data_IF_477728004412
#
_entry.id   IF_477728004412
#
_cell.length_a   1.000
_cell.length_b   1.000
_cell.length_c   1.000
_cell.angle_alpha   90.00
_cell.angle_beta   90.00
_cell.angle_gamma   90.00
#
_symmetry.space_group_name_H-M   'P 1'
#
loop_
_entity.id
_entity.type
_entity.pdbx_description
1 polymer ?
#
# COMPACT_ATOMS: atom_id res chain seq x y z
N UNK A 1 34.61 12.02 9.83
CA UNK A 1 34.49 11.41 10.54
C UNK A 1 33.71 11.24 11.55
N UNK A 2 32.28 12.51 11.79
CA UNK A 2 31.63 12.39 13.26
C UNK A 2 30.30 11.98 12.87
N UNK A 3 29.97 10.94 12.01
CA UNK A 3 28.30 11.10 11.08
C UNK A 3 28.47 8.96 11.16
N UNK A 4 29.72 8.57 11.53
CA UNK A 4 29.88 6.93 10.62
C UNK A 4 29.17 6.39 12.30
N UNK A 5 28.84 7.06 13.47
CA UNK A 5 28.18 6.48 14.94
C UNK A 5 26.61 6.37 14.82
N UNK A 6 25.91 6.46 13.69
CA UNK A 6 24.53 6.06 13.70
C UNK A 6 24.48 5.05 12.79
N UNK A 7 25.12 3.59 12.37
CA UNK A 7 24.63 2.93 11.79
C UNK A 7 24.29 1.54 12.94
N UNK A 8 25.19 1.45 13.94
CA UNK A 8 24.59 0.44 14.76
C UNK A 8 23.01 0.29 15.25
N UNK A 9 22.86 1.72 15.46
CA UNK A 9 21.26 1.44 15.49
C UNK A 9 19.95 1.34 14.27
N UNK A 10 20.44 1.53 13.49
CA UNK A 10 19.71 0.71 12.36
C UNK A 10 19.72 -0.78 11.94
N UNK A 11 19.85 -1.72 12.90
CA UNK A 11 20.19 -2.89 13.16
C UNK A 11 19.25 -3.58 14.59
N UNK A 12 17.86 -2.49 13.94
CA UNK A 12 17.29 -2.85 14.88
C UNK A 12 15.59 -4.10 14.84
N UNK A 13 15.78 -5.15 15.27
CA UNK A 13 15.56 -6.16 15.72
C UNK A 13 14.56 -6.61 14.21
N UNK A 14 15.35 -7.02 13.38
CA UNK A 14 14.73 -7.76 12.23
C UNK A 14 14.16 -9.28 12.64
N UNK A 15 12.66 -8.95 13.26
CA UNK A 15 11.80 -10.21 13.95
C UNK A 15 12.75 -11.47 13.10
N UNK A 16 13.21 -12.49 13.74
CA UNK A 16 13.51 -13.98 12.91
C UNK A 16 12.18 -14.81 12.78
N UNK A 17 11.10 -14.45 13.08
CA UNK A 17 10.07 -15.32 12.96
C UNK A 17 10.05 -16.01 11.50
N UNK A 18 9.54 -17.04 11.09
CA UNK A 18 9.56 -17.34 9.76
C UNK A 18 8.67 -17.56 9.17
N UNK A 19 8.48 -16.62 7.64
CA UNK A 19 7.83 -16.62 6.76
C UNK A 19 6.93 -18.05 6.39
N UNK A 20 5.78 -18.10 6.76
CA UNK A 20 4.95 -18.67 6.42
C UNK A 20 4.09 -18.94 5.22
N UNK A 21 3.30 -20.16 4.46
CA UNK A 21 2.59 -19.96 3.50
C UNK A 21 1.24 -19.11 3.60
N UNK A 22 0.96 -19.00 5.01
CA UNK A 22 -0.42 -18.47 5.60
C UNK A 22 -0.13 -16.44 4.82
N UNK A 23 1.11 -16.25 5.42
CA UNK A 23 1.66 -14.96 5.50
C UNK A 23 1.93 -14.34 3.79
N UNK A 24 2.13 -15.36 2.83
CA UNK A 24 2.24 -15.15 1.25
C UNK A 24 0.46 -15.62 0.98
N UNK A 25 -0.30 -15.69 1.02
CA UNK A 25 -1.28 -15.76 0.81
C UNK A 25 -2.45 -14.29 1.34
N UNK A 26 -1.57 -13.89 2.48
CA UNK A 26 -1.95 -12.60 3.25
C UNK A 26 -1.69 -11.61 2.03
N UNK A 27 -0.29 -11.70 1.87
CA UNK A 27 0.35 -10.47 0.63
C UNK A 27 0.16 -10.24 -0.09
N UNK A 28 -0.70 -11.38 -0.98
CA UNK A 28 -1.21 -11.85 -2.32
C UNK A 28 -2.48 -11.09 -1.99
N UNK A 29 -3.29 -11.23 -1.45
CA UNK A 29 -4.36 -10.60 -0.65
C UNK A 29 -4.21 -8.85 -0.77
N UNK A 30 -2.70 -8.75 -0.39
CA UNK A 30 -2.98 -7.19 0.04
C UNK A 30 -2.40 -6.47 -1.45
N UNK A 31 -2.03 -7.03 -1.98
CA UNK A 31 -0.70 -7.09 -3.40
C UNK A 31 -2.01 -6.52 -4.18
N UNK A 32 -3.13 -7.79 -4.26
CA UNK A 32 -4.38 -7.68 -5.30
C UNK A 32 -5.53 -6.22 -5.12
N UNK A 33 -5.56 -6.07 -3.56
CA UNK A 33 -6.78 -5.21 -2.90
C UNK A 33 -5.59 -3.53 -3.74
N UNK A 34 -4.41 -3.63 -3.28
CA UNK A 34 -3.72 -2.08 -3.60
C UNK A 34 -3.81 -2.44 -5.61
N UNK A 35 -3.71 -3.05 -6.16
CA UNK A 35 -3.44 -3.45 -7.33
C UNK A 35 -5.08 -2.87 -8.04
N UNK A 36 -6.46 -3.29 -7.27
CA UNK A 36 -7.31 -2.89 -7.68
C UNK A 36 -7.97 -1.32 -7.69
N UNK A 37 -7.14 -1.18 -6.15
CA UNK A 37 -7.07 0.45 -5.97
C UNK A 37 -6.59 1.40 -6.88
N UNK A 38 -5.20 0.90 -7.46
CA UNK A 38 -4.50 1.40 -8.02
C UNK A 38 -5.47 1.69 -9.61
N UNK A 39 -5.60 0.69 -9.83
CA UNK A 39 -6.66 0.89 -10.85
C UNK A 39 -7.69 1.56 -11.61
N UNK A 40 -8.68 1.65 -10.21
CA UNK A 40 -9.23 2.49 -10.40
C UNK A 40 -8.95 3.96 -9.84
N UNK A 41 -7.85 4.19 -9.04
CA UNK A 41 -7.58 5.49 -8.82
C UNK A 41 -6.93 6.16 -10.04
N UNK A 42 -6.30 5.41 -10.90
CA UNK A 42 -5.51 5.73 -12.05
C UNK A 42 -6.64 6.07 -13.13
N UNK A 43 -8.04 6.40 -12.78
CA UNK A 43 -8.98 6.61 -13.87
C UNK A 43 -9.72 8.22 -12.89
N UNK A 44 -9.32 8.51 -11.85
CA UNK A 44 -9.82 9.90 -11.49
C UNK A 44 -9.45 11.02 -12.36
N UNK A 45 -8.36 11.25 -13.38
CA UNK A 45 -7.91 12.16 -14.29
C UNK A 45 -8.86 12.31 -15.34
N UNK A 46 -9.18 11.22 -15.50
CA UNK A 46 -10.19 10.58 -16.94
C UNK A 46 -11.60 11.00 -17.05
N UNK A 47 -11.97 11.35 -15.26
CA UNK A 47 -13.23 10.94 -14.66
C UNK A 47 -14.02 12.72 -14.03
N UNK A 48 -14.41 13.54 -15.28
CA UNK A 48 -14.87 14.81 -14.69
C UNK A 48 -15.67 15.11 -13.25
N UNK A 49 -14.76 15.90 -12.64
CA UNK A 49 -15.84 15.92 -11.52
C UNK A 49 -15.48 14.84 -10.06
N UNK A 50 -14.31 14.30 -10.53
CA UNK A 50 -14.24 13.14 -9.22
C UNK A 50 -12.75 13.56 -9.36
N UNK A 51 -12.31 13.16 -7.63
CA UNK A 51 -11.26 13.96 -6.96
C UNK A 51 -10.31 12.81 -6.08
N UNK A 52 -9.54 12.81 -5.52
CA UNK A 52 -8.72 11.74 -4.97
C UNK A 52 -9.07 12.73 -3.82
N UNK A 53 -9.79 11.57 -2.76
CA UNK A 53 -10.08 12.26 -0.89
C UNK A 53 -9.72 11.54 0.13
N UNK A 54 -8.91 10.11 -0.11
CA UNK A 54 -7.60 9.60 0.97
C UNK A 54 -6.95 10.90 1.53
N UNK A 55 -7.02 11.00 2.44
CA UNK A 55 -6.00 11.82 3.19
C UNK A 55 -4.53 11.91 2.83
N UNK A 56 -3.83 10.31 2.51
CA UNK A 56 -2.43 10.33 2.56
C UNK A 56 -2.76 10.19 1.14
N UNK A 57 -3.21 9.81 -0.04
CA UNK A 57 -2.77 10.01 -1.20
C UNK A 57 -2.90 11.04 -1.75
N UNK A 58 -3.91 11.71 -1.55
CA UNK A 58 -3.65 13.22 -1.61
C UNK A 58 -2.83 13.84 -1.66
N UNK A 59 -2.01 14.10 -0.70
CA UNK A 59 -0.78 14.74 0.13
C UNK A 59 0.44 14.39 -1.00
N UNK A 60 0.68 13.12 -1.76
CA UNK A 60 1.05 12.50 -2.35
C UNK A 60 0.97 13.05 -4.00
N UNK A 61 -0.23 12.51 -4.71
CA UNK A 61 -0.58 12.58 -5.79
C UNK A 61 -1.55 13.29 -5.99
N UNK A 62 -1.87 14.37 -5.10
CA UNK A 62 -2.68 15.45 -5.69
C UNK A 62 -4.10 15.44 -5.73
N UNK A 63 -4.92 16.42 -5.65
CA UNK A 63 -6.81 15.74 -6.44
C UNK A 63 -6.96 15.38 -7.45
N UNK A 64 -6.35 15.01 -8.75
CA UNK A 64 -6.28 14.69 -9.90
C UNK A 64 -5.06 14.40 -10.22
N UNK A 65 -4.43 12.56 -9.67
CA UNK A 65 -3.32 11.99 -9.83
C UNK A 65 -3.63 11.46 -11.47
N UNK A 66 -2.46 11.71 -12.17
CA UNK A 66 -1.88 10.61 -13.48
C UNK A 66 -1.56 9.36 -13.37
N UNK A 67 -2.18 8.64 -13.92
CA UNK A 67 -1.87 7.08 -13.86
C UNK A 67 -0.43 6.36 -13.91
N UNK A 68 0.68 7.40 -14.09
CA UNK A 68 2.00 6.93 -13.91
C UNK A 68 2.24 6.95 -12.51
N UNK A 69 1.89 8.39 -11.90
CA UNK A 69 2.15 8.72 -10.27
C UNK A 69 1.46 7.80 -9.46
N UNK A 70 0.01 7.57 -9.80
CA UNK A 70 -0.81 6.47 -9.56
C UNK A 70 0.00 5.18 -9.15
N UNK A 71 0.48 4.67 -10.42
CA UNK A 71 1.10 3.28 -10.57
C UNK A 71 2.44 3.15 -9.42
N UNK A 72 3.10 4.75 -9.81
CA UNK A 72 4.52 4.55 -8.88
C UNK A 72 3.96 4.68 -7.67
N UNK A 73 3.34 4.97 -7.35
CA UNK A 73 2.84 5.23 -5.74
C UNK A 73 2.31 3.96 -5.39
N UNK A 74 1.06 3.24 -6.00
CA UNK A 74 1.01 2.16 -5.50
C UNK A 74 2.05 0.93 -5.33
N UNK A 75 2.95 1.12 -6.04
CA UNK A 75 4.20 -0.01 -6.50
C UNK A 75 4.64 0.23 -5.49
N UNK A 76 4.86 1.39 -4.87
CA UNK A 76 5.44 1.95 -3.88
C UNK A 76 5.16 1.12 -2.39
N UNK A 77 3.85 1.70 -2.36
CA UNK A 77 3.08 0.83 -1.78
C UNK A 77 3.35 -1.13 -1.12
N UNK A 78 3.35 -1.65 -2.26
CA UNK A 78 2.90 -2.86 -2.24
C UNK A 78 4.60 -3.64 -1.92
N UNK A 79 5.49 -2.81 -2.29
CA UNK A 79 6.63 -2.94 -2.10
C UNK A 79 7.20 -3.00 -0.72
N UNK A 80 6.80 -1.76 0.15
CA UNK A 80 6.97 -1.09 1.12
C UNK A 80 6.17 -2.30 2.34
N UNK A 81 4.57 -2.85 2.04
CA UNK A 81 4.07 -3.67 2.57
C UNK A 81 4.78 -5.16 2.89
N UNK A 82 5.35 -5.48 1.83
CA UNK A 82 5.96 -6.75 2.00
C UNK A 82 6.80 -6.80 2.93
N UNK A 83 7.96 -5.71 2.73
CA UNK A 83 9.13 -5.35 3.71
C UNK A 83 8.47 -5.15 5.06
N UNK A 84 7.50 -4.18 5.42
CA UNK A 84 7.02 -3.88 6.65
C UNK A 84 6.53 -4.98 7.09
N UNK A 85 6.06 -5.77 6.84
CA UNK A 85 5.02 -7.39 6.54
C UNK A 85 6.46 -8.21 7.58
N UNK A 86 7.47 -7.72 6.59
CA UNK A 86 8.84 -8.84 6.95
C UNK A 86 9.32 -8.63 7.93
N UNK A 87 9.44 -7.61 8.50
CA UNK A 87 9.90 -6.78 9.83
C UNK A 87 9.23 -6.52 11.09
N UNK A 88 7.78 -7.01 10.88
CA UNK A 88 7.12 -7.29 11.96
C UNK A 88 6.91 -8.65 12.43
N UNK A 89 6.93 -8.52 14.12
CA UNK A 89 6.72 -10.06 14.55
C UNK A 89 5.60 -10.75 13.87
N UNK A 90 5.52 -12.17 14.02
CA UNK A 90 4.44 -13.01 13.35
C UNK A 90 2.74 -12.64 13.68
N UNK A 91 2.53 -12.02 15.62
CA UNK A 91 1.93 -11.82 15.76
C UNK A 91 0.60 -10.49 15.13
N UNK A 92 1.58 -9.71 14.23
CA UNK A 92 1.33 -8.70 14.08
C UNK A 92 1.12 -8.52 12.38
N UNK A 93 1.82 -9.19 11.86
CA UNK A 93 1.62 -9.21 10.54
C UNK A 93 0.28 -9.02 9.52
N UNK A 94 -0.35 -10.24 10.42
CA UNK A 94 -2.12 -10.75 9.54
C UNK A 94 -2.63 -9.36 10.04
N UNK A 95 -2.60 -8.59 11.11
CA UNK A 95 -3.43 -7.49 11.03
C UNK A 95 -3.28 -6.08 10.60
N UNK A 96 -2.14 -6.10 9.93
CA UNK A 96 -1.16 -5.34 9.19
C UNK A 96 -1.71 -5.49 8.13
N UNK A 97 -1.58 -7.20 7.38
CA UNK A 97 -2.47 -7.68 6.26
C UNK A 97 -3.51 -7.23 5.70
N UNK A 98 -4.46 -7.62 6.61
CA UNK A 98 -6.07 -7.88 6.63
C UNK A 98 -6.59 -6.35 6.73
N UNK A 99 -5.89 -5.24 7.70
CA UNK A 99 -5.85 -3.82 7.78
C UNK A 99 -5.83 -3.38 6.26
N UNK A 100 -4.04 -3.87 5.53
CA UNK A 100 -4.33 -2.82 3.98
C UNK A 100 -5.20 -3.76 3.21
N UNK A 101 -5.44 -4.85 2.99
CA UNK A 101 -6.38 -5.39 2.42
C UNK A 101 -7.83 -4.90 1.89
N UNK A 102 -8.24 -4.31 3.55
CA UNK A 102 -9.39 -4.23 3.86
C UNK A 102 -9.40 -2.28 3.19
N UNK A 103 -8.79 -1.55 3.86
CA UNK A 103 -8.72 -0.59 3.34
C UNK A 103 -8.47 0.00 1.93
N UNK A 104 -7.39 -0.51 1.07
CA UNK A 104 -7.42 -0.78 -0.21
C UNK A 104 -8.68 -1.61 -1.18
N UNK A 105 -9.14 -2.81 -0.84
CA UNK A 105 -10.45 -3.06 -0.78
C UNK A 105 -11.89 -2.19 -1.26
N UNK A 106 -11.63 -1.49 0.05
CA UNK A 106 -12.65 -0.62 0.06
C UNK A 106 -12.68 0.74 -0.44
N UNK A 107 -11.49 1.18 -0.57
CA UNK A 107 -11.51 2.14 -1.49
C UNK A 107 -11.51 2.10 -2.61
N UNK A 108 -11.20 0.58 -3.69
CA UNK A 108 -11.72 -0.08 -4.73
C UNK A 108 -13.08 0.02 -5.28
N UNK A 109 -13.83 -0.74 -3.81
CA UNK A 109 -14.67 -0.68 -4.41
C UNK A 109 -16.09 0.91 -4.16
N UNK A 110 -15.32 1.70 -3.67
CA UNK A 110 -15.83 3.12 -3.58
C UNK A 110 -15.60 3.89 -5.05
N UNK A 111 -14.35 3.65 -5.14
CA UNK A 111 -14.28 3.77 -6.82
C UNK A 111 -15.20 3.60 -7.82
N UNK A 112 -15.10 2.48 -7.59
CA UNK A 112 -16.31 1.50 -8.49
C UNK A 112 -17.49 1.96 -8.40
N UNK A 113 -18.17 2.73 -7.44
CA UNK A 113 -19.51 3.37 -7.59
C UNK A 113 -19.26 4.41 -7.53
N UNK A 114 -18.15 5.30 -7.85
CA UNK A 114 -17.92 6.64 -8.86
C UNK A 114 -18.01 6.64 -10.27
N UNK A 115 -18.09 5.17 -11.38
CA UNK A 115 -17.58 5.09 -12.30
C UNK A 115 -16.17 5.12 -12.96
N UNK A 116 -15.43 4.84 -12.11
CA UNK A 116 -13.90 4.66 -12.35
C UNK A 116 -13.29 3.03 -12.53
N UNK A 117 -14.55 2.29 -13.14
CA UNK A 117 -14.14 1.07 -13.38
C UNK A 117 -13.99 -0.07 -12.33
N UNK A 118 -14.41 -1.29 -12.80
CA UNK A 118 -14.13 -2.22 -12.03
C UNK A 118 -14.01 -3.55 -13.16
#
# INVERSE_FOLDING_TARGET
MKYLLLLPFLLGCAHQDEWTSQDTKFQIAVTIAMAADGYTTSKILETPGVYEKGVIAKQFLGPQPSTSDVWMYMGTLMISSYFISRALPSEWRPYLQVTQTAAHGITAINNCQLDLGC
#
